data_IF_929783981422
#
_entry.id   IF_929783981422
#
_cell.length_a   1.000
_cell.length_b   1.000
_cell.length_c   1.000
_cell.angle_alpha   90.00
_cell.angle_beta   90.00
_cell.angle_gamma   90.00
#
_symmetry.space_group_name_H-M   'P 1'
#
loop_
_entity.id
_entity.type
_entity.pdbx_description
1 polymer ?
#
# COMPACT_ATOMS: atom_id res chain seq x y z
N UNK A 1 -16.08 2.22 -4.04
CA UNK A 1 -16.78 1.80 -4.49
C UNK A 1 -16.49 0.22 -4.87
N UNK A 2 -17.55 -0.58 -4.55
CA UNK A 2 -17.61 -2.09 -4.44
C UNK A 2 -18.17 -2.78 -5.69
N UNK A 3 -18.34 -3.41 -6.41
CA UNK A 3 -18.94 -3.74 -7.70
C UNK A 3 -18.88 -5.62 -7.81
N UNK A 4 -19.96 -6.12 -7.53
CA UNK A 4 -19.89 -7.54 -8.22
C UNK A 4 -19.58 -7.63 -9.68
N UNK A 5 -18.74 -8.48 -10.03
CA UNK A 5 -18.26 -9.08 -11.67
C UNK A 5 -18.90 -10.36 -11.89
N UNK A 6 -18.65 -11.04 -12.85
CA UNK A 6 -19.11 -11.96 -13.60
C UNK A 6 -17.99 -13.07 -12.42
N UNK A 7 -18.80 -14.32 -12.13
CA UNK A 7 -18.12 -16.00 -11.20
C UNK A 7 -17.99 -15.29 -10.00
N UNK A 8 -18.54 -13.80 -9.56
CA UNK A 8 -18.71 -14.03 -7.72
C UNK A 8 -17.27 -13.17 -7.48
N UNK A 9 -16.51 -12.47 -8.50
CA UNK A 9 -15.70 -11.89 -8.18
C UNK A 9 -16.18 -10.14 -7.59
N UNK A 10 -15.49 -9.21 -6.22
CA UNK A 10 -15.75 -8.37 -5.92
C UNK A 10 -14.52 -7.69 -6.02
N UNK A 11 -14.82 -6.22 -6.77
CA UNK A 11 -13.69 -5.54 -7.64
C UNK A 11 -14.42 -4.40 -6.29
N UNK A 12 -12.94 -3.65 -5.49
CA UNK A 12 -12.75 -2.88 -4.86
C UNK A 12 -11.97 -1.39 -5.74
N UNK A 13 -13.08 -0.53 -6.03
CA UNK A 13 -13.14 0.47 -6.91
C UNK A 13 -12.33 1.71 -6.25
N UNK A 14 -11.39 2.70 -5.69
CA UNK A 14 -10.89 3.85 -4.94
C UNK A 14 -11.69 4.88 -6.15
N UNK A 15 -12.61 5.65 -5.81
CA UNK A 15 -13.54 6.56 -6.55
C UNK A 15 -12.71 7.68 -6.06
N UNK A 16 -12.00 8.10 -5.14
CA UNK A 16 -11.70 9.42 -4.63
C UNK A 16 -11.98 9.95 -2.86
N UNK A 17 -11.33 10.52 -2.25
CA UNK A 17 -12.31 11.09 -0.79
C UNK A 17 -13.09 12.28 -1.30
N UNK A 18 -14.47 12.61 -0.38
CA UNK A 18 -14.99 13.75 -0.63
C UNK A 18 -14.63 14.76 -0.53
N UNK A 19 -13.34 14.82 -0.15
CA UNK A 19 -12.55 16.06 -0.38
C UNK A 19 -12.27 16.43 -2.06
N UNK A 20 -11.54 15.10 -2.64
CA UNK A 20 -10.81 15.15 -3.85
C UNK A 20 -12.22 15.41 -4.92
N UNK A 21 -12.90 14.70 -4.59
CA UNK A 21 -14.65 14.60 -5.45
C UNK A 21 -14.87 16.47 -5.45
N UNK A 22 -15.00 16.67 -4.41
CA UNK A 22 -15.40 18.57 -4.34
C UNK A 22 -14.44 18.97 -4.90
N UNK A 23 -13.06 18.89 -5.20
CA UNK A 23 -12.30 19.76 -5.63
C UNK A 23 -12.29 19.44 -7.37
N UNK A 24 -12.21 18.15 -7.46
CA UNK A 24 -12.28 18.19 -8.89
C UNK A 24 -13.76 18.65 -9.14
N UNK A 25 -14.70 19.00 -8.85
CA UNK A 25 -15.59 19.17 -9.38
C UNK A 25 -15.83 20.86 -10.00
N UNK A 26 -15.43 21.59 -8.70
CA UNK A 26 -14.90 22.74 -8.89
C UNK A 26 -13.93 23.14 -10.15
N UNK A 27 -12.80 22.48 -10.20
CA UNK A 27 -12.33 22.65 -11.47
C UNK A 27 -12.85 21.77 -13.27
N UNK A 28 -14.41 21.40 -12.67
CA UNK A 28 -14.63 20.75 -14.18
C UNK A 28 -14.30 18.96 -14.40
N UNK A 29 -13.34 18.76 -13.25
CA UNK A 29 -12.36 17.71 -13.34
C UNK A 29 -13.46 16.34 -13.23
N UNK A 30 -13.23 14.98 -13.60
CA UNK A 30 -13.88 13.88 -13.30
C UNK A 30 -12.90 13.00 -12.74
N UNK A 31 -12.74 12.55 -11.24
CA UNK A 31 -11.63 11.57 -10.68
C UNK A 31 -12.28 10.19 -11.58
N UNK A 32 -11.36 9.51 -12.25
CA UNK A 32 -11.05 8.64 -12.84
C UNK A 32 -11.30 7.26 -12.07
N UNK A 33 -12.20 6.73 -11.56
CA UNK A 33 -12.63 5.17 -10.89
C UNK A 33 -10.70 3.82 -11.42
N UNK A 34 -10.20 3.82 -9.89
CA UNK A 34 -9.16 3.21 -9.64
C UNK A 34 -9.28 1.78 -9.23
N UNK A 35 -9.12 1.02 -9.96
CA UNK A 35 -8.91 -0.61 -9.51
C UNK A 35 -8.30 -0.89 -8.07
N UNK A 36 -8.46 -0.93 -7.22
CA UNK A 36 -7.48 -1.56 -5.60
C UNK A 36 -6.81 -2.54 -5.77
N UNK A 37 -7.93 -3.39 -5.71
CA UNK A 37 -7.96 -4.97 -5.37
C UNK A 37 -9.25 -5.64 -5.83
N UNK A 38 -9.39 -7.23 -6.05
CA UNK A 38 -10.47 -8.04 -6.38
C UNK A 38 -10.46 -8.88 -5.30
N UNK A 39 -11.24 -9.64 -5.07
CA UNK A 39 -11.74 -10.62 -4.07
C UNK A 39 -12.63 -11.64 -4.49
N UNK A 40 -12.80 -12.87 -4.07
CA UNK A 40 -13.63 -14.13 -4.26
C UNK A 40 -14.17 -14.18 -3.10
N UNK A 41 -15.77 -13.93 -3.16
CA UNK A 41 -16.60 -14.43 -2.31
C UNK A 41 -16.78 -15.99 -2.05
N UNK A 42 -15.48 -16.50 -1.70
CA UNK A 42 -15.89 -18.35 -1.75
C UNK A 42 -15.02 -19.16 -0.77
N UNK A 43 -15.39 -19.72 -0.18
CA UNK A 43 -14.60 -20.41 1.11
C UNK A 43 -13.16 -20.83 0.98
N UNK A 44 -12.07 -20.39 1.55
CA UNK A 44 -10.94 -20.39 1.09
C UNK A 44 -9.79 -21.35 2.29
N UNK A 45 -9.62 -22.52 2.10
CA UNK A 45 -8.81 -23.00 2.99
C UNK A 45 -6.97 -22.65 3.26
N UNK A 46 -6.58 -23.25 4.46
CA UNK A 46 -5.12 -22.35 4.76
C UNK A 46 -4.50 -23.06 3.74
N UNK A 47 -4.61 -24.11 3.04
CA UNK A 47 -3.82 -24.44 2.15
C UNK A 47 -4.11 -23.90 0.46
N UNK A 48 -5.09 -23.02 0.35
CA UNK A 48 -4.81 -22.51 -0.79
C UNK A 48 -3.97 -21.12 -0.47
N UNK A 49 -3.44 -20.87 0.79
CA UNK A 49 -2.79 -19.81 0.38
C UNK A 49 -0.93 -20.26 0.35
N UNK A 50 -0.75 -21.75 1.03
CA UNK A 50 0.22 -22.15 0.43
C UNK A 50 1.36 -21.72 -0.63
N UNK A 51 0.39 -21.86 -1.93
CA UNK A 51 1.53 -21.67 -3.47
C UNK A 51 1.53 -19.93 -3.82
N UNK A 52 0.91 -19.00 -2.65
CA UNK A 52 1.10 -17.83 -2.81
C UNK A 52 1.81 -17.49 -1.81
N UNK A 53 1.71 -17.76 -1.27
CA UNK A 53 3.20 -17.35 0.42
C UNK A 53 4.28 -18.24 -0.48
N UNK A 54 4.38 -19.40 -0.69
CA UNK A 54 5.66 -19.55 -1.63
C UNK A 54 5.91 -18.59 -2.65
N UNK A 55 5.45 -18.39 -3.56
CA UNK A 55 6.05 -17.49 -4.42
C UNK A 55 6.05 -16.09 -3.75
N UNK A 56 4.99 -15.44 -2.78
CA UNK A 56 5.58 -14.11 -2.33
C UNK A 56 7.11 -14.20 -1.51
N UNK A 57 7.46 -15.33 -1.00
CA UNK A 57 8.84 -15.36 -0.43
C UNK A 57 9.98 -16.27 -0.98
N UNK A 58 9.91 -16.63 -1.90
CA UNK A 58 11.13 -17.35 -2.73
C UNK A 58 11.02 -16.94 -4.20
N UNK A 59 9.73 -16.34 -4.90
CA UNK A 59 9.62 -16.57 -6.20
C UNK A 59 10.75 -15.12 -6.72
N UNK A 60 11.51 -14.99 -7.84
CA UNK A 60 12.59 -13.83 -8.34
C UNK A 60 11.73 -12.57 -8.64
N UNK A 61 10.21 -13.12 -9.36
CA UNK A 61 9.50 -11.91 -9.54
C UNK A 61 8.72 -11.35 -8.61
N UNK A 62 8.92 -11.90 -7.21
CA UNK A 62 7.67 -11.05 -6.26
C UNK A 62 8.56 -10.11 -5.88
N UNK A 63 7.83 -9.22 -5.54
CA UNK A 63 8.65 -7.58 -5.11
C UNK A 63 8.62 -8.09 -4.00
N UNK A 64 8.24 -8.77 -2.77
CA UNK A 64 8.13 -8.77 -1.85
C UNK A 64 10.01 -9.65 -1.29
N UNK A 65 10.67 -10.07 -2.23
CA UNK A 65 12.40 -10.68 -2.35
C UNK A 65 12.91 -9.87 -3.32
N UNK A 66 12.75 -8.62 -3.69
CA UNK A 66 13.17 -7.63 -4.84
C UNK A 66 13.27 -6.72 -3.35
N UNK A 67 12.66 -6.08 -2.81
CA UNK A 67 12.47 -5.10 -2.08
C UNK A 67 12.51 -4.99 -0.97
N UNK A 68 13.08 -3.98 0.23
CA UNK A 68 12.10 -4.19 1.47
C UNK A 68 11.56 -2.85 1.66
N UNK A 69 9.99 -3.57 1.71
CA UNK A 69 8.72 -2.49 2.28
C UNK A 69 7.82 -2.79 3.81
N UNK A 70 7.86 -1.32 4.24
CA UNK A 70 7.07 -1.20 5.28
C UNK A 70 5.96 -0.53 4.98
N UNK A 71 4.95 -0.56 5.54
CA UNK A 71 4.00 0.78 5.62
C UNK A 71 3.03 0.90 6.88
N UNK A 72 2.81 2.00 7.11
CA UNK A 72 1.84 2.18 8.42
C UNK A 72 0.92 2.92 8.25
N UNK A 73 -0.10 2.93 8.67
CA UNK A 73 -1.33 3.85 8.84
C UNK A 73 -0.91 4.81 10.13
N UNK A 74 -1.37 5.57 9.81
CA UNK A 74 -1.20 6.98 10.81
C UNK A 74 -2.60 7.67 11.46
N UNK A 75 -2.82 8.66 12.34
CA UNK A 75 -3.98 8.94 12.29
C UNK A 75 -4.40 9.97 11.53
N UNK A 76 -3.65 10.69 11.08
CA UNK A 76 -3.83 11.55 10.13
C UNK A 76 -3.13 11.40 8.48
N UNK A 77 -2.64 10.13 8.32
CA UNK A 77 -2.13 9.59 7.25
C UNK A 77 -1.67 8.45 7.05
N UNK A 78 -0.07 8.43 6.16
CA UNK A 78 0.24 7.35 6.26
C UNK A 78 2.21 7.23 5.96
N UNK A 79 2.61 6.79 6.59
CA UNK A 79 4.11 6.68 6.59
C UNK A 79 4.81 5.15 5.89
N UNK A 80 5.41 5.37 5.21
CA UNK A 80 5.93 3.88 4.22
C UNK A 80 7.61 4.54 3.59
N UNK A 81 8.14 3.05 3.71
CA UNK A 81 9.02 2.95 3.25
C UNK A 81 9.24 1.96 2.25
N UNK A 82 9.84 1.99 0.82
CA UNK A 82 9.88 1.10 -0.50
C UNK A 82 11.18 1.15 -1.21
N UNK A 83 12.25 0.09 -1.09
CA UNK A 83 13.03 0.15 -1.35
C UNK A 83 14.23 1.46 -0.62
N UNK A 84 14.31 2.24 -1.51
CA UNK A 84 15.13 3.24 -0.73
C UNK A 84 13.94 4.86 -0.58
N UNK A 85 13.12 4.70 -0.86
CA UNK A 85 11.85 5.92 -1.52
C UNK A 85 11.20 5.78 0.22
N UNK A 86 11.66 6.55 1.28
CA UNK A 86 10.67 7.09 2.32
C UNK A 86 9.67 8.16 1.76
N UNK A 87 8.48 7.91 2.15
CA UNK A 87 6.80 8.78 1.88
C UNK A 87 6.16 8.89 3.12
N UNK A 88 6.21 10.22 3.52
CA UNK A 88 5.18 10.26 4.83
C UNK A 88 3.96 10.96 3.67
N UNK A 89 2.73 10.98 4.43
CA UNK A 89 1.66 11.42 3.98
C UNK A 89 0.99 12.07 5.13
N UNK A 90 0.79 13.51 5.37
CA UNK A 90 0.26 14.08 6.85
C UNK A 90 -0.84 15.08 6.25
N UNK A 91 -1.79 15.81 7.11
CA UNK A 91 -2.60 17.04 6.51
C UNK A 91 -1.88 18.10 5.72
N UNK A 92 -0.86 18.22 6.22
CA UNK A 92 0.43 19.62 5.64
C UNK A 92 0.37 19.13 4.15
N UNK A 93 0.81 17.82 4.09
CA UNK A 93 1.30 17.80 2.93
C UNK A 93 1.68 16.46 2.49
N UNK A 94 2.92 16.00 1.64
CA UNK A 94 3.44 14.79 1.10
C UNK A 94 4.58 15.12 1.53
N UNK A 95 5.40 14.33 2.21
CA UNK A 95 7.41 13.93 2.00
C UNK A 95 7.46 13.27 1.50
N UNK A 96 8.62 13.63 0.60
CA UNK A 96 9.15 12.08 0.11
C UNK A 96 11.04 12.55 -0.17
N UNK A 97 11.45 11.40 0.73
CA UNK A 97 13.20 11.44 0.95
C UNK A 97 14.22 10.02 0.47
N UNK A 98 14.67 10.01 -0.69
CA UNK A 98 15.27 9.07 -1.06
C UNK A 98 16.41 8.89 0.41
N UNK A 99 16.08 7.22 1.23
CA UNK A 99 17.19 6.78 1.99
C UNK A 99 18.01 6.71 1.52
N UNK A 100 19.57 6.70 2.09
CA UNK A 100 20.86 6.90 1.41
C UNK A 100 21.68 5.77 2.46
N UNK A 101 21.63 5.50 3.38
CA UNK A 101 22.32 4.47 3.78
C UNK A 101 21.46 3.58 4.99
N UNK A 102 22.41 2.53 5.39
CA UNK A 102 20.95 1.30 6.19
C UNK A 102 21.43 1.95 7.55
N UNK A 103 22.01 3.08 8.05
CA UNK A 103 21.82 3.75 9.43
C UNK A 103 20.75 4.41 9.70
N UNK A 104 20.36 5.40 8.43
CA UNK A 104 19.39 6.07 7.78
C UNK A 104 18.11 5.27 8.36
N UNK A 105 18.11 4.31 7.71
CA UNK A 105 17.45 2.97 7.21
C UNK A 105 16.76 2.51 8.38
N UNK A 106 17.37 2.08 9.35
CA UNK A 106 17.09 1.93 10.45
C UNK A 106 16.81 3.19 11.41
N UNK A 107 17.31 3.81 11.46
CA UNK A 107 16.47 4.84 12.36
C UNK A 107 15.19 5.47 12.03
N UNK A 108 15.07 5.13 10.74
CA UNK A 108 13.49 5.77 10.34
C UNK A 108 12.77 4.16 10.61
N UNK A 109 13.06 3.27 10.82
CA UNK A 109 12.46 2.18 11.00
C UNK A 109 12.18 2.37 12.39
N UNK A 110 12.78 2.31 13.28
CA UNK A 110 13.02 2.84 14.73
C UNK A 110 11.48 4.10 14.79
N UNK A 111 11.71 5.32 14.46
CA UNK A 111 11.24 6.36 14.26
C UNK A 111 9.79 6.32 14.34
N UNK A 112 9.39 5.81 13.19
CA UNK A 112 8.14 5.98 11.99
C UNK A 112 7.35 4.90 11.99
N UNK A 113 8.03 3.28 12.48
CA UNK A 113 7.41 2.16 12.80
C UNK A 113 7.37 1.31 14.00
N UNK A 114 8.47 1.99 14.87
CA UNK A 114 8.78 1.36 15.91
C UNK A 114 9.34 -0.14 15.69
N UNK A 115 9.85 -0.41 14.55
CA UNK A 115 10.63 -1.69 14.64
C UNK A 115 12.37 -1.84 14.72
N UNK A 116 13.12 -2.07 15.73
CA UNK A 116 14.71 -2.37 16.13
C UNK A 116 15.03 -3.51 15.08
N UNK A 117 15.90 -2.94 14.28
CA UNK A 117 16.04 -4.50 13.97
C UNK A 117 17.77 -4.69 14.66
N UNK A 118 18.07 -6.11 15.00
CA UNK A 118 19.10 -6.55 15.26
C UNK A 118 20.28 -5.93 14.71
N UNK A 119 21.52 -5.89 15.36
CA UNK A 119 22.98 -5.53 15.05
C UNK A 119 23.60 -6.68 14.10
#
# INVERSE_FOLDING_TARGET
>A
RVELHDGGWWHVIYCGTAAKLAAAQERGETVAPTPVFALLDAPAALTDCIPLSYYCSTHPDSVFTQWRMVNRRTEDGNVSITKDQFVRVAPEGKETRTVTSEDEYRALLEEFFGIVLPA
#
